data_IF_881318630723
#
_entry.id   IF_881318630723
#
_cell.length_a   1.000
_cell.length_b   1.000
_cell.length_c   1.000
_cell.angle_alpha   90.00
_cell.angle_beta   90.00
_cell.angle_gamma   90.00
#
_symmetry.space_group_name_H-M   'P 1'
#
loop_
_entity.id
_entity.type
_entity.pdbx_description
1 polymer ?
#
# COMPACT_ATOMS: atom_id res chain seq x y z
N UNK A 1 17.86 22.16 -8.87
CA UNK A 1 17.99 20.47 -8.94
C UNK A 1 19.19 20.75 -10.16
N UNK A 2 20.50 19.83 -9.78
CA UNK A 2 21.18 19.99 -11.10
C UNK A 2 21.09 19.14 -11.94
N UNK A 3 21.61 19.11 -13.18
CA UNK A 3 21.62 18.35 -14.87
C UNK A 3 21.75 17.07 -14.14
N UNK A 4 22.35 16.70 -13.54
CA UNK A 4 22.67 15.20 -13.18
C UNK A 4 21.62 14.61 -12.24
N UNK A 5 20.79 15.67 -11.12
CA UNK A 5 19.16 14.73 -10.81
C UNK A 5 18.43 14.98 -11.70
N UNK A 6 18.58 15.58 -12.90
CA UNK A 6 17.52 15.65 -13.70
C UNK A 6 17.12 14.81 -14.30
N UNK A 7 19.02 13.80 -14.96
CA UNK A 7 18.87 13.21 -15.65
C UNK A 7 18.44 11.76 -15.38
N UNK A 8 18.83 11.52 -13.56
CA UNK A 8 18.62 10.72 -13.07
C UNK A 8 16.95 10.31 -12.84
N UNK A 9 16.42 11.19 -12.86
CA UNK A 9 14.67 11.18 -12.72
C UNK A 9 13.81 10.84 -14.36
N UNK A 10 15.27 10.27 -15.36
CA UNK A 10 14.65 9.57 -16.09
C UNK A 10 14.93 8.47 -16.52
N UNK A 11 16.35 8.07 -15.69
CA UNK A 11 16.74 6.80 -15.60
C UNK A 11 15.62 5.49 -15.81
N UNK A 12 14.53 5.64 -15.37
CA UNK A 12 13.97 4.17 -15.31
C UNK A 12 13.36 3.98 -16.24
N UNK A 13 13.30 4.76 -17.43
CA UNK A 13 12.99 4.81 -18.80
C UNK A 13 14.06 5.06 -20.06
N UNK A 14 15.30 5.77 -19.81
CA UNK A 14 16.33 6.04 -20.74
C UNK A 14 17.65 5.01 -20.38
N UNK A 15 17.85 4.64 -19.06
CA UNK A 15 19.04 4.14 -19.05
C UNK A 15 18.67 2.51 -18.19
N UNK A 16 17.64 2.29 -17.54
CA UNK A 16 17.10 0.72 -17.09
C UNK A 16 17.45 -0.33 -18.15
N UNK A 17 18.27 -1.19 -17.66
CA UNK A 17 18.24 -2.32 -18.26
C UNK A 17 16.92 -3.08 -17.70
N UNK A 18 16.58 -3.72 -19.20
CA UNK A 18 15.06 -4.69 -19.26
C UNK A 18 15.10 -5.87 -20.19
N UNK A 19 15.86 -6.87 -19.56
CA UNK A 19 16.16 -8.58 -19.29
C UNK A 19 15.69 -9.17 -18.61
N UNK A 20 14.17 -8.52 -18.35
CA UNK A 20 13.41 -9.39 -17.34
C UNK A 20 13.47 -9.65 -15.78
N UNK A 21 15.18 -8.81 -15.30
CA UNK A 21 14.94 -9.44 -14.16
C UNK A 21 14.86 -8.19 -13.12
N UNK A 22 14.03 -8.47 -12.23
CA UNK A 22 13.61 -7.66 -11.05
C UNK A 22 14.94 -6.78 -10.42
N UNK A 23 15.18 -5.66 -10.29
CA UNK A 23 16.31 -4.77 -9.96
C UNK A 23 15.83 -3.41 -9.68
N UNK A 24 14.31 -2.85 -9.96
CA UNK A 24 14.09 -1.75 -9.38
C UNK A 24 12.19 -1.82 -9.84
N UNK A 25 11.70 -1.13 -8.80
CA UNK A 25 10.29 -1.19 -9.02
C UNK A 25 9.84 -0.94 -10.14
N UNK A 26 10.12 -0.34 -10.87
CA UNK A 26 9.97 -0.17 -12.38
C UNK A 26 9.82 -1.69 -13.26
N UNK A 27 10.61 -2.71 -12.87
CA UNK A 27 10.38 -4.11 -12.93
C UNK A 27 9.36 -4.80 -13.18
N UNK A 28 8.42 -3.95 -11.96
CA UNK A 28 7.31 -4.45 -11.45
C UNK A 28 5.84 -4.86 -12.22
N UNK A 29 5.36 -5.85 -12.43
CA UNK A 29 4.37 -5.65 -13.01
C UNK A 29 2.58 -4.82 -12.92
N UNK A 30 2.94 -4.23 -11.68
CA UNK A 30 2.18 -3.20 -10.81
C UNK A 30 2.50 -1.69 -12.34
N UNK A 31 3.73 -1.49 -11.95
CA UNK A 31 4.27 -0.70 -12.72
C UNK A 31 3.88 -0.91 -14.55
N UNK A 32 4.26 -1.33 -15.00
CA UNK A 32 4.26 -1.94 -16.32
C UNK A 32 2.20 -2.08 -16.64
N UNK A 33 1.58 -2.65 -15.75
CA UNK A 33 0.16 -2.22 -16.03
C UNK A 33 -0.53 -0.40 -15.74
N UNK A 34 0.20 -0.12 -14.84
CA UNK A 34 -0.37 1.32 -14.90
C UNK A 34 0.29 2.19 -15.84
N UNK A 35 1.67 2.24 -16.53
CA UNK A 35 2.61 2.56 -17.66
C UNK A 35 1.61 2.19 -18.81
N UNK A 36 0.71 0.91 -19.18
CA UNK A 36 0.03 0.63 -19.88
C UNK A 36 -1.07 1.51 -20.00
N UNK A 37 -2.08 1.89 -18.96
CA UNK A 37 -2.83 1.80 -18.51
C UNK A 37 -3.03 3.62 -19.01
N UNK A 38 -2.31 3.99 -18.70
CA UNK A 38 -1.69 5.54 -19.14
C UNK A 38 -0.58 5.80 -19.85
N UNK A 39 -0.13 4.91 -21.15
CA UNK A 39 0.24 5.17 -21.91
C UNK A 39 0.67 6.34 -22.85
N UNK A 40 -0.52 6.82 -23.33
CA UNK A 40 -0.98 8.28 -24.04
C UNK A 40 -0.87 9.58 -23.21
N UNK A 41 -0.61 9.46 -21.47
CA UNK A 41 -0.63 10.30 -20.46
C UNK A 41 0.02 10.41 -20.04
N UNK A 42 -0.08 10.38 -18.76
CA UNK A 42 1.25 10.25 -17.81
C UNK A 42 2.65 9.41 -18.13
N UNK A 43 2.65 8.21 -18.59
CA UNK A 43 3.87 7.49 -18.79
C UNK A 43 4.51 7.51 -20.55
N UNK A 44 3.92 8.56 -21.15
CA UNK A 44 4.65 9.07 -22.59
C UNK A 44 5.61 10.33 -21.95
N UNK A 45 5.47 10.68 -20.70
CA UNK A 45 6.80 11.75 -20.32
C UNK A 45 7.51 10.77 -19.69
N UNK A 46 8.62 10.50 -19.79
CA UNK A 46 9.32 10.25 -18.66
C UNK A 46 9.91 10.98 -17.25
N UNK A 47 9.41 12.44 -17.17
CA UNK A 47 9.73 13.22 -15.94
C UNK A 47 8.89 13.33 -15.12
N UNK A 48 7.21 12.43 -15.66
CA UNK A 48 6.61 12.75 -14.28
C UNK A 48 6.97 11.72 -13.14
N UNK A 49 6.61 11.57 -12.28
CA UNK A 49 6.89 11.19 -10.91
C UNK A 49 5.94 10.16 -10.84
N UNK A 50 6.51 8.91 -10.18
CA UNK A 50 5.64 7.99 -9.58
C UNK A 50 6.43 7.64 -8.15
N UNK A 51 5.20 7.94 -6.99
CA UNK A 51 5.83 7.84 -5.78
C UNK A 51 5.53 6.65 -4.86
N UNK A 52 6.58 5.92 -3.97
CA UNK A 52 6.24 5.12 -3.00
C UNK A 52 5.49 6.36 -1.60
N UNK A 53 4.44 5.86 -0.43
CA UNK A 53 4.11 6.49 0.23
C UNK A 53 4.68 5.27 1.34
N UNK A 54 5.71 5.05 2.32
CA UNK A 54 5.81 4.82 3.73
C UNK A 54 5.34 5.14 4.70
N UNK A 55 4.46 4.54 5.51
CA UNK A 55 4.38 5.10 6.71
C UNK A 55 3.82 3.62 8.32
N UNK A 56 4.92 4.57 9.38
CA UNK A 56 4.45 3.49 10.45
C UNK A 56 5.22 3.92 11.58
N UNK A 57 4.05 4.05 12.57
CA UNK A 57 4.24 4.25 14.17
C UNK A 57 5.90 3.80 14.67
N UNK A 58 6.87 4.57 14.95
CA UNK A 58 7.83 4.44 16.02
C UNK A 58 7.90 4.96 17.30
N UNK A 59 8.76 4.45 18.33
CA UNK A 59 8.84 5.45 19.24
C UNK A 59 10.09 5.79 19.54
N UNK A 60 9.94 7.35 19.79
CA UNK A 60 11.35 7.63 19.89
C UNK A 60 11.94 8.25 21.07
N UNK A 61 11.27 7.87 22.04
CA UNK A 61 12.05 7.41 23.45
C UNK A 61 12.34 6.28 23.95
N UNK A 62 12.45 5.19 22.86
CA UNK A 62 13.26 4.52 23.51
C UNK A 62 12.19 3.20 23.93
N UNK A 63 12.42 1.76 24.31
CA UNK A 63 11.69 0.70 24.73
C UNK A 63 11.41 0.99 26.23
N UNK A 64 11.74 2.11 26.60
CA UNK A 64 11.81 1.69 28.47
C UNK A 64 10.15 3.47 28.37
N UNK A 65 10.07 3.91 27.67
CA UNK A 65 8.95 5.23 27.85
C UNK A 65 7.80 4.57 26.10
N UNK A 66 6.94 3.79 26.49
CA UNK A 66 5.63 3.39 25.56
C UNK A 66 4.41 4.45 25.27
N UNK A 67 4.69 5.66 25.88
CA UNK A 67 3.52 6.66 26.54
C UNK A 67 3.69 7.56 24.96
N UNK A 68 4.54 7.56 23.85
CA UNK A 68 4.46 8.24 22.84
C UNK A 68 4.89 7.33 21.71
N UNK A 69 3.78 7.60 20.39
CA UNK A 69 4.24 7.33 19.26
C UNK A 69 4.69 8.43 18.03
N UNK A 70 5.29 8.11 17.17
CA UNK A 70 5.56 9.20 15.85
C UNK A 70 5.41 8.01 14.82
N UNK A 71 4.23 9.17 13.67
CA UNK A 71 3.83 8.25 12.90
C UNK A 71 4.57 9.34 11.85
N UNK A 72 5.75 9.29 11.19
CA UNK A 72 6.57 9.99 9.67
C UNK A 72 5.80 9.14 8.45
N UNK A 73 5.30 10.16 7.62
CA UNK A 73 4.77 10.02 6.46
C UNK A 73 5.77 10.20 5.52
N UNK A 74 6.51 9.63 4.81
CA UNK A 74 7.33 9.63 3.60
C UNK A 74 7.13 9.41 2.31
N UNK A 75 7.65 10.33 1.17
CA UNK A 75 7.36 9.70 -0.46
C UNK A 75 8.51 9.53 -1.06
N UNK A 76 8.48 8.78 -1.62
CA UNK A 76 9.72 8.04 -2.21
C UNK A 76 9.46 8.47 -3.95
N UNK A 77 10.40 8.86 -4.70
CA UNK A 77 10.51 9.28 -5.72
C UNK A 77 10.89 7.77 -6.51
N UNK A 78 10.29 7.12 -6.61
CA UNK A 78 10.85 5.38 -8.05
C UNK A 78 11.23 6.04 -8.98
N UNK A 79 11.26 7.16 -9.40
CA UNK A 79 11.93 7.60 -11.15
C UNK A 79 13.49 7.64 -10.98
N UNK A 80 13.95 7.57 -9.54
CA UNK A 80 15.72 7.43 -9.54
C UNK A 80 16.09 6.08 -9.53
N UNK A 81 17.42 5.97 -9.93
CA UNK A 81 18.40 4.71 -9.81
C UNK A 81 18.38 3.70 -8.41
N UNK A 82 18.63 2.78 -8.51
CA UNK A 82 18.45 2.21 -7.57
C UNK A 82 19.49 2.59 -6.27
N UNK A 83 20.66 2.82 -6.73
CA UNK A 83 21.31 3.90 -5.54
C UNK A 83 20.92 4.73 -4.95
N UNK A 84 20.02 5.90 -5.58
CA UNK A 84 19.40 7.10 -4.63
C UNK A 84 18.48 6.76 -4.25
N UNK A 85 17.51 6.03 -4.79
CA UNK A 85 15.59 6.28 -4.47
C UNK A 85 15.86 5.56 -3.03
N UNK A 86 16.64 4.34 -2.76
CA UNK A 86 16.59 4.12 -1.23
C UNK A 86 17.43 4.89 -0.31
N UNK A 87 18.23 6.21 -0.68
CA UNK A 87 19.17 6.81 0.42
C UNK A 87 18.36 7.75 0.80
N UNK A 88 18.38 7.99 2.23
CA UNK A 88 17.58 9.20 2.81
C UNK A 88 17.75 10.50 2.31
N UNK A 89 18.64 10.93 1.71
CA UNK A 89 18.69 12.38 0.77
C UNK A 89 17.41 12.61 0.21
N UNK A 90 17.09 11.23 -0.49
CA UNK A 90 15.79 11.55 -1.77
C UNK A 90 14.94 11.36 -1.38
N UNK A 91 14.33 10.66 0.38
CA UNK A 91 13.47 10.96 0.85
C UNK A 91 12.65 12.20 1.09
N UNK A 92 11.51 12.03 1.28
CA UNK A 92 10.88 13.52 1.31
C UNK A 92 9.77 13.12 2.02
N UNK A 93 9.97 13.47 3.73
CA UNK A 93 9.49 13.31 4.68
C UNK A 93 8.13 14.60 4.85
N UNK A 94 6.97 14.28 3.89
CA UNK A 94 5.93 15.09 3.75
C UNK A 94 5.32 15.42 5.64
N UNK A 95 5.33 14.40 6.31
CA UNK A 95 4.64 15.37 7.37
C UNK A 95 5.24 14.10 8.18
N UNK A 96 5.02 14.51 9.57
CA UNK A 96 5.08 13.55 11.29
C UNK A 96 3.59 13.99 11.87
N UNK A 97 3.72 12.83 12.71
CA UNK A 97 2.60 12.77 13.31
C UNK A 97 2.60 12.45 14.61
N UNK A 98 2.96 13.93 15.48
CA UNK A 98 3.35 13.26 16.94
C UNK A 98 2.30 12.89 17.39
N UNK A 99 1.93 11.47 18.60
CA UNK A 99 0.72 11.75 19.13
C UNK A 99 1.47 10.75 20.39
N UNK A 100 0.70 10.88 21.77
CA UNK A 100 0.69 9.71 23.14
C UNK A 100 0.47 8.43 22.77
N UNK A 101 -0.29 7.91 21.22
CA UNK A 101 -1.00 6.67 20.93
C UNK A 101 -0.77 7.40 19.60
N UNK A 102 -1.06 5.91 19.11
CA UNK A 102 -1.36 5.62 17.07
C UNK A 102 -2.33 6.62 16.93
N UNK A 103 -2.25 7.28 15.60
CA UNK A 103 -3.23 7.88 15.06
C UNK A 103 -4.81 7.29 14.62
N UNK A 104 -4.62 5.51 15.28
CA UNK A 104 -5.77 4.98 14.26
C UNK A 104 -6.53 5.28 13.56
N UNK A 105 -7.81 5.27 13.29
CA UNK A 105 -8.45 6.26 11.91
C UNK A 105 -8.56 7.59 11.86
N UNK A 106 -8.14 8.15 12.94
CA UNK A 106 -7.77 9.85 12.79
C UNK A 106 -6.51 10.06 11.63
N UNK A 107 -5.93 9.19 11.24
CA UNK A 107 -4.57 9.17 10.22
C UNK A 107 -5.17 10.13 8.58
N UNK A 108 -6.49 9.85 8.60
CA UNK A 108 -6.84 10.26 7.22
C UNK A 108 -7.03 11.60 7.41
N UNK A 109 -7.35 12.27 8.74
CA UNK A 109 -7.91 13.71 9.00
C UNK A 109 -6.30 14.30 8.44
N UNK A 110 -5.54 13.75 9.14
CA UNK A 110 -3.89 14.27 8.99
C UNK A 110 -2.99 14.04 7.20
N UNK A 111 -3.63 13.13 6.69
CA UNK A 111 -3.35 12.74 5.27
C UNK A 111 -3.98 13.95 4.21
N UNK A 112 -4.92 14.33 4.61
CA UNK A 112 -5.92 14.97 3.64
C UNK A 112 -5.07 15.84 3.11
N UNK A 113 -4.20 16.84 3.43
CA UNK A 113 -3.29 18.14 2.50
C UNK A 113 -2.59 17.57 1.84
N UNK A 114 -1.94 16.19 2.33
CA UNK A 114 -0.67 15.45 1.20
C UNK A 114 -1.66 14.76 -0.03
N UNK A 115 -3.02 14.13 0.59
CA UNK A 115 -3.79 14.06 -0.58
C UNK A 115 -4.64 14.64 -1.51
N UNK A 116 -5.12 16.14 -1.00
CA UNK A 116 -5.10 17.02 -1.73
C UNK A 116 -3.94 17.14 -2.86
N UNK A 117 -2.50 17.58 -2.07
CA UNK A 117 -1.87 18.29 -3.33
C UNK A 117 -0.75 16.64 -4.09
N UNK A 118 -1.47 15.73 -3.66
CA UNK A 118 -1.66 14.39 -4.92
C UNK A 118 -2.68 14.72 -5.82
N UNK A 119 -3.91 14.63 -5.70
CA UNK A 119 -4.57 15.29 -6.51
C UNK A 119 -4.45 16.08 -7.53
N UNK A 120 -3.98 17.75 -7.08
CA UNK A 120 -3.71 18.21 -7.90
C UNK A 120 -1.91 18.12 -8.87
N UNK A 121 -1.41 17.64 -8.15
CA UNK A 121 -0.43 16.85 -8.83
C UNK A 121 -0.61 15.54 -10.34
N UNK A 122 -1.92 15.39 -9.85
CA UNK A 122 -2.11 14.22 -11.04
C UNK A 122 -3.22 14.60 -11.80
N UNK A 123 -3.74 15.76 -11.66
CA UNK A 123 -5.08 16.30 -12.65
C UNK A 123 -4.30 17.62 -13.29
N UNK A 124 -3.74 18.48 -12.24
CA UNK A 124 -3.29 19.69 -12.96
C UNK A 124 -1.90 19.60 -13.09
N UNK A 125 -1.00 18.99 -12.61
CA UNK A 125 0.36 18.94 -12.59
C UNK A 125 0.80 20.70 -11.97
N UNK A 126 2.65 20.47 -11.98
CA UNK A 126 3.02 21.77 -11.84
C UNK A 126 4.37 21.73 -12.56
N UNK A 127 4.34 22.98 -13.12
CA UNK A 127 5.19 23.53 -13.67
C UNK A 127 6.26 23.62 -13.54
N UNK A 128 7.44 23.11 -13.85
CA UNK A 128 8.86 22.20 -13.51
C UNK A 128 9.93 22.46 -14.41
N UNK A 129 10.84 23.35 -14.39
CA UNK A 129 12.07 23.03 -15.12
C UNK A 129 13.32 22.14 -14.73
N UNK A 130 12.97 21.70 -16.08
CA UNK A 130 14.08 20.54 -16.53
C UNK A 130 15.29 20.95 -16.37
N UNK A 131 16.46 21.10 -16.14
CA UNK A 131 18.13 21.34 -16.19
C UNK A 131 18.68 20.74 -17.14
N UNK A 132 18.13 19.35 -17.68
CA UNK A 132 18.98 18.85 -18.97
C UNK A 132 18.69 19.11 -20.06
N UNK A 133 17.17 19.62 -20.52
CA UNK A 133 16.68 20.11 -21.63
C UNK A 133 16.77 21.61 -21.50
N UNK A 134 16.45 21.99 -20.52
CA UNK A 134 16.82 23.67 -19.80
C UNK A 134 15.09 24.00 -20.25
N UNK A 135 14.36 23.35 -20.39
CA UNK A 135 12.82 23.84 -20.45
C UNK A 135 11.92 23.59 -19.81
N UNK A 136 10.51 24.17 -19.37
CA UNK A 136 9.79 24.05 -18.79
C UNK A 136 9.34 22.75 -19.09
N UNK A 137 8.30 22.11 -18.26
CA UNK A 137 7.29 21.11 -18.28
C UNK A 137 6.26 21.01 -17.08
N UNK A 138 5.03 20.28 -17.88
CA UNK A 138 3.80 19.97 -16.99
C UNK A 138 4.40 19.15 -16.11
N UNK A 139 4.87 18.96 -14.68
CA UNK A 139 5.40 17.31 -14.09
C UNK A 139 3.95 17.05 -13.65
N UNK A 140 3.78 15.81 -14.07
CA UNK A 140 2.72 15.20 -13.14
C UNK A 140 2.90 13.84 -12.30
N UNK A 141 2.32 14.04 -11.22
CA UNK A 141 2.78 12.84 -9.67
C UNK A 141 2.05 11.69 -9.84
N UNK A 142 1.85 10.32 -9.70
CA UNK A 142 1.62 9.10 -9.18
C UNK A 142 1.93 8.50 -7.83
N UNK A 143 0.82 8.36 -7.08
CA UNK A 143 0.82 7.66 -6.30
C UNK A 143 0.78 6.12 -6.12
N UNK A 144 1.51 5.26 -6.55
CA UNK A 144 1.61 3.81 -6.55
C UNK A 144 1.00 2.73 -5.91
N UNK A 145 1.62 2.99 -4.59
CA UNK A 145 1.65 2.03 -3.81
C UNK A 145 1.62 2.30 -2.29
N UNK A 146 1.77 1.86 -0.97
CA UNK A 146 1.78 2.14 0.23
C UNK A 146 3.39 1.08 0.83
N UNK A 147 3.98 1.42 1.41
CA UNK A 147 5.11 0.68 2.65
C UNK A 147 4.65 0.73 3.89
N UNK A 148 4.25 0.05 4.60
CA UNK A 148 3.52 -0.48 6.02
C UNK A 148 4.06 -2.07 6.30
N UNK A 149 3.84 -1.92 7.54
CA UNK A 149 3.49 -3.30 8.56
C UNK A 149 2.73 -3.44 8.39
N UNK A 150 1.61 -4.89 8.82
CA UNK A 150 0.16 -5.61 8.92
C UNK A 150 -0.90 -4.37 9.53
N UNK A 151 0.13 -3.99 10.96
CA UNK A 151 -0.80 -3.30 11.94
C UNK A 151 -1.02 -1.85 11.12
N UNK A 152 0.12 -1.13 10.68
CA UNK A 152 -0.29 0.17 9.90
C UNK A 152 -1.13 0.55 8.40
N UNK A 153 -1.06 -1.20 8.02
CA UNK A 153 -1.91 -1.57 6.64
C UNK A 153 -3.20 -1.25 7.20
N UNK A 154 -3.62 -1.44 8.25
CA UNK A 154 -5.08 -1.47 8.95
C UNK A 154 -5.63 0.26 8.85
N UNK A 155 -4.53 1.09 9.96
CA UNK A 155 -5.04 2.43 9.48
C UNK A 155 -4.99 3.03 8.13
N UNK A 156 -3.98 2.60 7.06
CA UNK A 156 -3.63 3.14 5.98
C UNK A 156 -5.03 2.73 5.05
N UNK A 157 -5.40 1.61 5.39
CA UNK A 157 -6.23 0.82 4.25
C UNK A 157 -7.52 1.12 4.49
N UNK A 158 -7.65 0.90 6.42
CA UNK A 158 -9.55 0.65 6.60
C UNK A 158 -9.42 -0.42 6.83
N UNK A 159 -8.74 -1.30 6.10
CA UNK A 159 -8.97 -3.14 6.52
C UNK A 159 -8.56 -3.49 7.55
N UNK A 160 -9.61 -4.11 8.28
CA UNK A 160 -8.90 -4.83 9.59
C UNK A 160 -8.20 -5.88 9.04
N UNK A 161 -6.91 -5.66 10.28
CA UNK A 161 -6.22 -7.05 9.87
C UNK A 161 -6.14 -7.66 11.25
N UNK A 162 -7.19 -7.89 11.90
CA UNK A 162 -7.86 -8.64 13.18
C UNK A 162 -8.74 -9.35 12.64
N UNK A 163 -8.85 -10.27 13.73
CA UNK A 163 -10.24 -11.46 13.16
C UNK A 163 -10.19 -12.63 12.33
N UNK A 164 -11.81 -12.92 11.72
CA UNK A 164 -11.55 -14.21 11.09
C UNK A 164 -11.10 -13.68 9.78
N UNK A 165 -11.27 -12.74 9.47
CA UNK A 165 -11.08 -12.02 7.76
C UNK A 165 -10.35 -11.00 7.46
N UNK A 166 -9.23 -11.29 8.35
CA UNK A 166 -7.89 -10.61 8.77
C UNK A 166 -7.31 -10.27 7.46
N UNK A 167 -7.22 -10.98 6.22
CA UNK A 167 -6.42 -11.41 4.97
C UNK A 167 -7.00 -10.13 4.31
N UNK A 168 -6.45 -9.12 3.73
CA UNK A 168 -6.62 -8.40 2.43
C UNK A 168 -6.71 -8.84 1.19
N UNK A 169 -6.00 -10.31 0.60
CA UNK A 169 -6.23 -10.62 -0.18
C UNK A 169 -7.37 -11.80 -0.45
N UNK A 170 -7.26 -12.47 0.68
CA UNK A 170 -8.52 -13.50 0.94
C UNK A 170 -9.62 -12.97 1.00
N UNK A 171 -10.06 -11.91 1.67
CA UNK A 171 -11.22 -11.08 2.03
C UNK A 171 -12.30 -12.00 2.96
N UNK A 172 -13.88 -12.12 2.16
CA UNK A 172 -14.64 -13.26 2.68
C UNK A 172 -14.31 -14.65 2.76
N UNK A 173 -13.46 -15.33 1.85
CA UNK A 173 -12.48 -16.75 1.45
C UNK A 173 -11.31 -16.76 2.45
N UNK A 174 -11.01 -15.48 3.18
CA UNK A 174 -10.18 -15.96 4.15
C UNK A 174 -10.46 -17.52 5.23
N UNK A 175 -9.17 -18.65 5.45
CA UNK A 175 -9.45 -19.65 5.45
C UNK A 175 -8.90 -19.26 7.15
N UNK A 176 -9.80 -19.84 7.87
CA UNK A 176 -9.11 -19.40 9.76
C UNK A 176 -9.69 -20.49 10.33
N UNK A 177 -8.82 -20.79 11.43
CA UNK A 177 -9.13 -21.37 12.66
C UNK A 177 -8.84 -20.99 13.85
N UNK A 178 -9.89 -21.19 14.52
CA UNK A 178 -9.93 -20.61 16.13
C UNK A 178 -8.93 -21.48 16.91
N UNK A 179 -7.82 -21.28 17.07
CA UNK A 179 -7.36 -21.99 18.55
C UNK A 179 -7.82 -21.88 19.78
N UNK A 180 -8.77 -22.64 20.16
CA UNK A 180 -9.47 -22.59 21.30
C UNK A 180 -8.76 -21.83 22.23
N UNK A 181 -7.60 -22.82 22.85
CA UNK A 181 -6.84 -22.78 24.02
C UNK A 181 -5.81 -21.41 23.66
N UNK A 182 -5.01 -21.34 22.43
CA UNK A 182 -4.05 -20.00 22.43
C UNK A 182 -4.87 -18.43 22.17
N UNK A 183 -6.23 -18.75 21.87
CA UNK A 183 -7.07 -17.54 22.36
C UNK A 183 -6.96 -16.86 20.54
N UNK A 184 -6.62 -17.22 19.51
CA UNK A 184 -5.89 -16.70 18.42
C UNK A 184 -6.81 -17.22 17.56
N UNK A 185 -6.82 -16.66 15.97
CA UNK A 185 -6.60 -17.12 14.66
C UNK A 185 -5.55 -17.70 14.24
N UNK A 186 -5.46 -19.29 13.86
CA UNK A 186 -4.48 -19.09 12.50
C UNK A 186 -5.08 -19.00 11.24
N UNK A 187 -4.47 -18.65 10.06
CA UNK A 187 -4.75 -18.55 8.78
C UNK A 187 -4.20 -19.78 7.90
N UNK A 188 -4.98 -20.44 7.21
CA UNK A 188 -4.43 -21.72 6.77
C UNK A 188 -4.82 -21.74 5.02
N UNK A 189 -5.12 -22.32 4.34
CA UNK A 189 -5.25 -22.24 3.14
C UNK A 189 -4.18 -21.91 2.23
N UNK A 190 -3.07 -21.37 2.67
CA UNK A 190 -1.98 -20.58 1.68
C UNK A 190 -1.70 -21.61 0.19
N UNK A 191 -1.98 -23.09 0.58
CA UNK A 191 -1.61 -24.11 -0.63
C UNK A 191 -2.64 -23.34 -1.93
N UNK A 192 -3.93 -22.86 -1.75
CA UNK A 192 -4.79 -22.44 -2.98
C UNK A 192 -4.00 -21.49 -3.68
N UNK A 193 -2.72 -20.85 -3.28
CA UNK A 193 -1.95 -20.10 -4.40
C UNK A 193 -0.66 -20.82 -5.23
N UNK A 194 -0.57 -22.09 -4.95
CA UNK A 194 0.50 -22.54 -5.74
C UNK A 194 -0.11 -23.07 -7.04
N UNK A 195 0.35 -23.47 -7.93
CA UNK A 195 -0.09 -24.13 -9.12
C UNK A 195 -1.05 -25.41 -8.80
N UNK A 196 -2.18 -25.50 -9.59
CA UNK A 196 -3.06 -26.83 -9.44
C UNK A 196 -2.45 -28.26 -9.09
N UNK A 197 -0.92 -28.47 -9.99
CA UNK A 197 -0.59 -29.36 -10.61
C UNK A 197 0.50 -30.04 -9.44
N UNK A 198 0.85 -28.48 -8.46
CA UNK A 198 1.88 -28.31 -7.21
C UNK A 198 2.00 -29.60 -6.21
N UNK A 199 2.96 -30.35 -5.99
CA UNK A 199 3.49 -31.72 -4.86
C UNK A 199 2.46 -31.20 -3.79
N UNK A 200 2.65 -30.37 -3.31
CA UNK A 200 2.21 -29.75 -2.11
C UNK A 200 0.63 -29.51 -1.56
N UNK A 201 0.16 -29.34 -2.75
CA UNK A 201 -1.75 -29.05 -3.06
C UNK A 201 -1.99 -30.75 -2.56
N UNK A 202 -1.46 -31.66 -2.57
CA UNK A 202 -1.57 -33.34 -2.47
C UNK A 202 -1.19 -34.19 -1.05
N UNK A 203 0.23 -32.78 -0.57
CA UNK A 203 0.99 -33.39 0.82
C UNK A 203 -0.29 -33.42 2.07
N UNK A 204 -0.74 -34.41 2.71
CA UNK A 204 -1.69 -34.31 3.68
C UNK A 204 -1.09 -34.26 4.72
N UNK A 205 0.37 -35.41 5.17
CA UNK A 205 0.34 -34.99 6.48
C UNK A 205 1.76 -34.21 6.88
N UNK A 206 1.77 -33.23 6.01
CA UNK A 206 2.62 -31.94 6.05
C UNK A 206 1.69 -31.04 6.67
N UNK A 207 0.56 -30.80 6.46
CA UNK A 207 -0.13 -29.68 6.72
C UNK A 207 -0.73 -30.08 7.01
N UNK A 208 -2.56 -29.63 6.90
CA UNK A 208 -4.05 -29.93 7.70
C UNK A 208 -4.56 -31.39 7.28
N UNK A 209 -3.92 -32.21 6.59
CA UNK A 209 -4.28 -33.55 6.53
C UNK A 209 -5.31 -33.61 5.49
N UNK A 210 -5.53 -32.79 4.57
CA UNK A 210 -6.41 -32.47 3.35
C UNK A 210 -5.59 -32.08 1.88
N UNK A 211 -6.67 -32.55 0.97
CA UNK A 211 -6.03 -32.46 -0.20
C UNK A 211 -6.31 -30.93 -0.57
N UNK A 212 -5.57 -29.83 -1.04
CA UNK A 212 -5.96 -28.79 -1.59
C UNK A 212 -6.34 -28.19 -2.95
N UNK A 213 -7.60 -28.54 -3.38
CA UNK A 213 -8.45 -28.68 -4.81
C UNK A 213 -8.49 -27.15 -5.51
N UNK A 214 -9.08 -26.26 -4.04
CA UNK A 214 -9.42 -24.99 -4.49
C UNK A 214 -8.47 -23.98 -5.30
N UNK A 215 -9.16 -22.78 -6.06
CA UNK A 215 -8.47 -22.49 -6.36
C UNK A 215 -8.28 -20.94 -5.55
N UNK A 216 -6.76 -20.14 -6.01
CA UNK A 216 -6.61 -18.78 -5.11
C UNK A 216 -7.79 -18.18 -5.10
N UNK A 217 -8.19 -17.56 -4.14
CA UNK A 217 -9.08 -16.39 -4.37
C UNK A 217 -9.18 -15.05 -5.44
N UNK A 218 -9.68 -14.54 -5.66
CA UNK A 218 -9.70 -13.85 -6.85
C UNK A 218 -9.48 -12.56 -6.03
N UNK A 219 -8.80 -11.76 -5.84
CA UNK A 219 -8.53 -9.78 -5.45
C UNK A 219 -9.57 -9.12 -5.77
N UNK A 220 -10.15 -8.35 -4.39
CA UNK A 220 -10.86 -7.46 -5.17
C UNK A 220 -10.61 -6.33 -6.09
N UNK A 221 -11.38 -6.27 -6.83
CA UNK A 221 -11.01 -4.85 -8.07
C UNK A 221 -11.79 -3.37 -7.71
N UNK A 222 -10.83 -2.38 -7.82
CA UNK A 222 -11.26 -1.16 -7.71
C UNK A 222 -13.03 -1.10 -7.23
N UNK A 223 -13.68 -1.83 -8.49
CA UNK A 223 -14.66 -1.22 -8.35
C UNK A 223 -15.72 -2.35 -7.70
N UNK A 224 -15.07 -3.54 -6.93
CA UNK A 224 -16.19 -4.15 -6.01
C UNK A 224 -15.85 -3.44 -4.75
N UNK A 225 -14.26 -3.02 -4.40
CA UNK A 225 -14.33 -2.32 -3.25
C UNK A 225 -15.09 -1.00 -3.13
N UNK A 226 -15.11 -0.24 -4.15
CA UNK A 226 -16.12 1.33 -4.02
C UNK A 226 -17.82 0.21 -3.83
N UNK A 227 -18.18 -0.28 -4.30
CA UNK A 227 -19.45 -0.99 -4.01
C UNK A 227 -19.23 -1.41 -2.25
N UNK A 228 -18.45 -2.47 -1.92
CA UNK A 228 -18.80 -2.43 -0.66
C UNK A 228 -18.18 -1.50 0.33
N UNK A 229 -17.69 -0.74 0.25
CA UNK A 229 -17.36 0.91 0.75
C UNK A 229 -19.00 1.86 0.76
N UNK A 230 -19.89 1.49 -0.25
CA UNK A 230 -21.10 1.99 -0.14
C UNK A 230 -22.37 1.35 0.42
N UNK A 231 -21.95 0.26 1.13
CA UNK A 231 -22.63 -0.99 1.32
C UNK A 231 -22.55 -0.54 2.78
N UNK A 232 -21.89 -0.44 4.00
CA UNK A 232 -21.74 -0.08 5.62
C UNK A 232 -21.86 1.45 5.44
N UNK A 233 -22.16 1.60 7.16
CA UNK A 233 -22.23 2.59 7.04
C UNK A 233 -20.48 3.10 8.08
N UNK A 234 -19.97 4.08 7.20
CA UNK A 234 -18.77 4.72 7.79
C UNK A 234 -18.84 5.57 9.13
N UNK A 235 -18.14 5.46 9.42
CA UNK A 235 -17.77 5.63 11.21
C UNK A 235 -17.71 7.22 10.74
N UNK A 236 -18.21 8.21 12.00
CA UNK A 236 -18.03 9.49 12.01
C UNK A 236 -16.34 9.57 12.63
N UNK A 237 -15.44 10.42 12.31
CA UNK A 237 -14.53 10.90 12.91
C UNK A 237 -14.70 11.50 14.77
N UNK A 238 -13.92 10.54 15.36
CA UNK A 238 -14.36 11.68 17.02
C UNK A 238 -15.46 10.70 17.80
N UNK A 239 -16.08 9.98 17.34
CA UNK A 239 -17.19 8.84 17.80
C UNK A 239 -16.69 7.49 17.89
N UNK A 240 -16.52 7.26 19.43
CA UNK A 240 -15.60 5.71 19.88
C UNK A 240 -16.81 5.20 20.17
N UNK A 241 -17.50 4.93 18.66
CA UNK A 241 -18.29 3.53 19.02
C UNK A 241 -18.03 2.19 19.22
N UNK A 242 -18.29 1.67 20.27
CA UNK A 242 -17.96 0.03 20.15
C UNK A 242 -18.73 -0.37 19.38
N UNK A 243 -18.40 -0.81 18.30
CA UNK A 243 -19.41 -1.79 17.79
C UNK A 243 -19.31 -3.25 18.39
N UNK A 244 -20.38 -3.92 18.43
CA UNK A 244 -20.64 -4.99 18.64
C UNK A 244 -19.75 -6.03 17.50
N UNK A 245 -19.36 -6.60 17.92
CA UNK A 245 -18.79 -8.22 17.76
C UNK A 245 -20.01 -9.10 17.26
N UNK A 246 -20.97 -8.77 16.06
CA UNK A 246 -21.23 -9.93 15.37
C UNK A 246 -20.18 -10.54 14.40
N UNK A 247 -19.89 -11.35 15.05
CA UNK A 247 -18.80 -12.29 14.30
C UNK A 247 -18.71 -13.47 13.21
N UNK A 248 -20.52 -13.66 13.53
CA UNK A 248 -21.22 -14.58 12.46
C UNK A 248 -21.62 -14.30 11.40
N UNK A 249 -22.07 -12.95 11.29
CA UNK A 249 -23.00 -12.28 9.93
C UNK A 249 -22.14 -11.46 9.36
N UNK A 250 -20.43 -11.17 9.86
CA UNK A 250 -19.61 -10.54 9.07
C UNK A 250 -19.03 -10.55 7.94
N UNK A 251 -19.32 -10.32 6.66
CA UNK A 251 -19.46 -10.85 5.37
C UNK A 251 -17.92 -9.49 4.69
N UNK A 252 -17.61 -8.46 5.46
CA UNK A 252 -16.32 -7.99 5.46
C UNK A 252 -15.44 -7.30 6.79
N UNK A 253 -14.00 -7.12 6.27
CA UNK A 253 -13.40 -6.41 7.79
C UNK A 253 -13.21 -5.45 7.60
N UNK A 254 -14.07 -4.11 6.12
CA UNK A 254 -13.27 -2.73 6.59
C UNK A 254 -14.10 -2.05 8.02
N UNK A 255 -13.11 -1.35 8.25
CA UNK A 255 -13.75 -0.23 9.39
C UNK A 255 -13.85 1.05 8.84
N UNK A 256 -13.62 1.77 7.86
CA UNK A 256 -13.53 2.78 7.25
C UNK A 256 -12.98 2.66 5.81
N UNK A 257 -13.69 3.71 5.11
CA UNK A 257 -13.34 3.92 3.73
C UNK A 257 -12.20 4.76 3.78
N UNK A 258 -11.00 4.43 3.26
CA UNK A 258 -9.58 5.32 3.25
C UNK A 258 -9.40 6.76 2.57
N UNK A 259 -8.83 7.51 2.76
CA UNK A 259 -8.76 8.97 1.79
C UNK A 259 -7.59 8.33 0.82
N UNK A 260 -6.69 7.31 0.99
CA UNK A 260 -5.52 6.65 -0.03
C UNK A 260 -5.93 6.18 -0.62
#
# INVERSE_FOLDING_TARGET
>A
MTEATSSYMRWHKDDRVDDGIMRHPADSLAWKHFDNIYSKGFSSDARNVRLGLASDGFNPYGIMNVSYSCWPVILIPYNLPPWLCLKQPYWFMSMIIPGKKSPGNNIDVYLQPLIDELKDLWYVGADTYDATTKKNFQMHAALMWTINDFPAYAMLSGWSTKGKLACPYCHMHTDHLWLKYGRKYCYMGHRRFLSRDHKWRRNKSCFNNETENRDAPVPLSGNDVVQQHASFEQETFGKTRKRKRDDDNKWHNWRKKSIL
#
